data_IF_877517792482
#
_entry.id   IF_877517792482
#
_cell.length_a   1.000
_cell.length_b   1.000
_cell.length_c   1.000
_cell.angle_alpha   90.00
_cell.angle_beta   90.00
_cell.angle_gamma   90.00
#
_symmetry.space_group_name_H-M   'P 1'
#
loop_
_entity.id
_entity.type
_entity.pdbx_description
1 polymer ?
#
# COMPACT_ATOMS: atom_id res chain seq x y z
N UNK A 1 25.41 8.45 6.58
CA UNK A 1 24.52 9.39 6.00
C UNK A 1 23.51 7.97 6.67
N UNK A 2 23.15 6.89 6.75
CA UNK A 2 22.42 5.91 7.25
C UNK A 2 21.94 6.44 8.99
N UNK A 3 22.45 6.85 9.76
CA UNK A 3 22.58 7.19 11.10
C UNK A 3 21.59 8.38 11.15
N UNK A 4 21.79 9.06 10.25
CA UNK A 4 21.08 10.63 10.47
C UNK A 4 19.93 10.53 10.03
N UNK A 5 19.63 9.48 8.79
CA UNK A 5 18.24 9.47 8.45
C UNK A 5 17.28 8.71 8.78
N UNK A 6 17.86 7.69 9.86
CA UNK A 6 17.35 6.95 10.79
C UNK A 6 17.02 7.78 12.09
N UNK A 7 18.29 8.69 12.45
CA UNK A 7 17.22 9.76 13.46
C UNK A 7 16.29 10.71 12.94
N UNK A 8 16.39 10.95 11.83
CA UNK A 8 15.33 11.74 11.16
C UNK A 8 14.06 11.24 11.35
N UNK A 9 14.24 10.25 10.59
CA UNK A 9 12.78 9.16 10.62
C UNK A 9 12.48 8.90 11.61
N UNK A 10 12.77 8.59 12.74
CA UNK A 10 12.77 7.96 13.98
C UNK A 10 11.69 9.31 14.70
N UNK A 11 12.42 10.52 14.78
CA UNK A 11 11.72 11.77 15.69
C UNK A 11 10.89 12.53 14.34
N UNK A 12 10.44 12.03 13.35
CA UNK A 12 9.45 12.97 12.42
C UNK A 12 8.52 12.20 12.57
N UNK A 13 8.52 10.23 11.99
CA UNK A 13 7.25 9.70 11.49
C UNK A 13 6.83 8.43 12.95
N UNK A 14 8.26 8.02 13.91
CA UNK A 14 7.87 7.06 14.90
C UNK A 14 7.12 7.74 15.88
N UNK A 15 7.36 8.71 15.95
CA UNK A 15 6.83 9.77 17.20
C UNK A 15 4.84 9.52 17.35
N UNK A 16 4.68 10.08 15.95
CA UNK A 16 3.28 9.90 15.79
C UNK A 16 2.49 8.95 14.87
N UNK A 17 3.41 7.52 14.65
CA UNK A 17 2.64 6.57 14.66
C UNK A 17 3.53 5.43 14.94
N UNK A 18 3.09 4.82 15.35
CA UNK A 18 3.93 3.60 15.66
C UNK A 18 4.32 2.61 14.82
N UNK A 19 5.83 2.26 14.72
CA UNK A 19 6.75 1.39 14.11
C UNK A 19 5.65 0.02 12.97
N UNK A 20 4.72 -0.71 14.16
CA UNK A 20 3.40 -1.37 13.32
C UNK A 20 3.27 -0.83 12.27
N UNK A 21 2.92 0.51 11.96
CA UNK A 21 2.29 1.16 10.98
C UNK A 21 3.36 0.70 9.63
N UNK A 22 4.91 1.25 9.81
CA UNK A 22 5.92 1.22 8.98
C UNK A 22 6.18 -0.63 8.77
N UNK A 23 6.16 -1.27 9.74
CA UNK A 23 6.59 -2.62 9.38
C UNK A 23 5.17 -3.63 9.30
N UNK A 24 5.55 -4.55 8.01
CA UNK A 24 4.32 -5.05 7.56
C UNK A 24 4.48 -6.60 8.20
N UNK A 25 5.92 -7.34 9.02
CA UNK A 25 6.19 -8.12 8.96
C UNK A 25 5.84 -9.00 10.31
N UNK A 26 5.30 -8.09 11.30
CA UNK A 26 4.32 -8.39 12.58
C UNK A 26 2.83 -8.74 11.54
N UNK A 27 2.76 -8.70 10.98
CA UNK A 27 1.50 -9.50 10.28
C UNK A 27 1.85 -10.69 9.49
N UNK A 28 3.19 -10.81 8.41
CA UNK A 28 3.71 -12.30 8.55
C UNK A 28 3.57 -12.84 9.77
N UNK A 29 3.97 -12.33 10.45
CA UNK A 29 3.97 -13.51 12.40
C UNK A 29 2.78 -13.30 12.58
N UNK A 30 1.81 -13.18 11.85
CA UNK A 30 0.39 -13.25 12.50
C UNK A 30 -0.57 -14.19 11.52
N UNK A 31 0.18 -14.80 10.52
CA UNK A 31 -0.18 -15.32 9.48
C UNK A 31 -1.19 -14.79 8.60
N UNK A 32 -1.16 -13.31 8.46
CA UNK A 32 -1.75 -12.23 7.58
C UNK A 32 -1.08 -12.58 6.15
N UNK A 33 -2.11 -13.11 4.75
CA UNK A 33 -1.44 -13.67 3.78
C UNK A 33 -1.44 -12.24 2.89
N UNK A 34 -0.36 -11.66 3.23
CA UNK A 34 0.15 -10.65 2.30
C UNK A 34 0.63 -10.75 0.87
N UNK A 35 -0.23 -10.61 -0.06
CA UNK A 35 -0.02 -11.14 -1.54
C UNK A 35 0.07 -9.65 -2.25
N UNK A 36 0.92 -9.62 -2.73
CA UNK A 36 0.99 -8.97 -3.60
C UNK A 36 1.14 -8.86 -5.01
N UNK A 37 -0.28 -8.87 -5.20
CA UNK A 37 -1.13 -9.63 -6.64
C UNK A 37 -0.83 -8.49 -7.78
N UNK A 38 -0.22 -7.55 -7.52
CA UNK A 38 -0.27 -6.15 -8.65
C UNK A 38 1.43 -6.47 -8.86
N UNK A 39 1.44 -5.87 -10.18
CA UNK A 39 2.84 -6.01 -10.56
C UNK A 39 3.29 -4.81 -11.08
N UNK A 40 2.55 -3.76 -10.36
CA UNK A 40 2.55 -2.15 -10.33
C UNK A 40 1.97 -1.20 -8.97
N UNK A 41 2.37 -1.77 -8.13
CA UNK A 41 1.27 -0.84 -6.79
C UNK A 41 1.55 0.45 -6.62
N UNK A 42 2.31 1.05 -7.29
CA UNK A 42 2.70 2.19 -7.00
C UNK A 42 1.74 3.06 -8.01
N UNK A 43 2.03 2.49 -8.95
CA UNK A 43 1.27 3.02 -10.00
C UNK A 43 -0.15 3.41 -9.94
N UNK A 44 -0.49 1.85 -9.43
CA UNK A 44 -1.73 1.68 -9.14
C UNK A 44 -2.53 2.46 -8.10
N UNK A 45 -1.69 2.96 -6.87
CA UNK A 45 -2.00 3.96 -6.01
C UNK A 45 -2.13 5.25 -6.57
N UNK A 46 -0.86 5.82 -7.24
CA UNK A 46 -1.01 6.94 -8.17
C UNK A 46 -2.02 7.41 -8.93
N UNK A 47 -2.57 6.44 -9.61
CA UNK A 47 -3.46 6.82 -10.69
C UNK A 47 -4.82 6.95 -9.88
N UNK A 48 -5.08 6.08 -8.59
CA UNK A 48 -6.41 6.13 -7.95
C UNK A 48 -6.29 7.34 -7.06
N UNK A 49 -5.14 7.64 -6.42
CA UNK A 49 -4.54 8.94 -5.78
C UNK A 49 -5.26 9.83 -6.73
N UNK A 50 -4.46 10.37 -8.07
CA UNK A 50 -4.82 10.71 -8.86
C UNK A 50 -6.49 11.29 -9.33
N UNK A 51 -7.01 10.15 -9.31
CA UNK A 51 -8.36 10.51 -9.92
C UNK A 51 -9.04 11.24 -8.58
N UNK A 52 -8.61 11.78 -7.24
CA UNK A 52 -8.78 12.47 -6.22
C UNK A 52 -9.06 13.65 -6.76
N UNK A 53 -8.61 14.24 -7.64
CA UNK A 53 -8.50 15.62 -8.48
C UNK A 53 -8.91 16.26 -9.70
N UNK A 54 -9.58 16.76 -9.68
CA UNK A 54 -10.12 17.30 -11.34
C UNK A 54 -9.24 17.96 -12.44
N UNK A 55 -7.89 18.12 -11.63
CA UNK A 55 -6.76 19.11 -12.55
C UNK A 55 -5.50 18.33 -12.33
N UNK A 56 -4.99 17.84 -13.68
CA UNK A 56 -3.29 17.13 -13.37
C UNK A 56 -2.27 17.82 -12.14
N UNK A 57 -2.80 19.33 -12.71
CA UNK A 57 -1.82 19.72 -11.14
C UNK A 57 -2.74 20.73 -10.52
N UNK A 58 -3.03 20.14 -9.44
CA UNK A 58 -3.90 20.85 -8.27
C UNK A 58 -3.07 21.96 -7.44
N UNK A 59 -3.47 23.29 -7.14
CA UNK A 59 -2.66 23.83 -6.34
C UNK A 59 -2.57 23.15 -4.57
N UNK A 60 -1.85 24.10 -4.04
CA UNK A 60 -1.15 22.89 -3.01
C UNK A 60 -2.59 22.82 -1.73
N UNK A 61 -3.27 23.71 -2.03
CA UNK A 61 -4.34 24.44 -1.23
C UNK A 61 -5.72 23.37 -1.20
N UNK A 62 -5.83 22.85 -2.75
CA UNK A 62 -6.81 21.75 -3.13
C UNK A 62 -6.13 20.17 -2.84
N UNK A 63 -4.70 20.22 -2.71
CA UNK A 63 -4.31 18.98 -2.68
C UNK A 63 -4.22 18.48 -1.52
N UNK A 64 -4.12 19.35 -0.42
CA UNK A 64 -3.58 18.69 0.69
C UNK A 64 -4.63 17.90 1.42
N UNK A 65 -6.05 18.75 1.28
CA UNK A 65 -7.00 18.14 2.49
C UNK A 65 -7.27 16.51 1.67
N UNK A 66 -7.77 16.56 0.77
CA UNK A 66 -7.78 15.44 0.28
C UNK A 66 -6.80 14.44 0.19
N UNK A 67 -5.27 14.21 0.26
CA UNK A 67 -4.13 13.63 0.61
C UNK A 67 -4.49 13.41 1.99
N UNK A 68 -4.63 14.47 2.99
CA UNK A 68 -4.61 13.55 4.15
C UNK A 68 -5.84 13.14 4.36
N UNK A 69 -6.60 13.31 4.35
CA UNK A 69 -8.74 12.29 3.93
C UNK A 69 -7.52 11.34 3.40
N UNK A 70 -6.59 10.61 2.41
CA UNK A 70 -6.63 9.32 1.78
C UNK A 70 -5.18 8.77 2.95
N UNK A 71 -4.44 9.67 3.33
CA UNK A 71 -3.81 9.21 4.12
C UNK A 71 -4.12 8.12 5.50
N UNK A 72 -5.33 8.88 6.01
CA UNK A 72 -5.79 8.66 7.20
C UNK A 72 -6.21 7.10 7.08
N UNK A 73 -7.15 7.12 5.86
CA UNK A 73 -7.78 6.26 5.11
C UNK A 73 -6.85 4.70 5.21
N UNK A 74 -5.40 5.35 4.95
CA UNK A 74 -4.66 4.16 4.58
C UNK A 74 -4.30 3.41 6.14
N UNK A 75 -4.30 4.47 6.50
CA UNK A 75 -3.89 3.75 8.66
C UNK A 75 -4.75 3.24 9.18
N UNK A 76 -6.03 3.52 9.31
CA UNK A 76 -7.55 2.93 8.99
C UNK A 76 -7.29 1.46 9.05
N UNK A 77 -7.08 1.33 7.40
CA UNK A 77 -7.30 -0.02 6.94
C UNK A 77 -6.19 -0.54 7.24
N UNK A 78 -4.73 -0.46 7.27
CA UNK A 78 -3.41 -0.88 7.71
C UNK A 78 -4.39 -2.04 8.93
N UNK A 79 -4.90 -0.63 10.17
CA UNK A 79 -5.02 -1.18 11.68
C UNK A 79 -6.43 -2.19 11.40
N UNK A 80 -7.05 -2.10 10.15
CA UNK A 80 -8.31 -2.92 10.64
C UNK A 80 -7.84 -4.57 9.42
N UNK A 81 -6.79 -4.47 9.14
CA UNK A 81 -5.98 -5.54 8.90
C UNK A 81 -5.58 -6.37 9.91
N UNK A 82 -4.91 -5.46 10.60
CA UNK A 82 -4.05 -6.25 11.37
C UNK A 82 -5.05 -6.68 12.24
N UNK A 83 -5.91 -5.96 12.66
CA UNK A 83 -7.07 -6.95 13.89
C UNK A 83 -8.49 -7.63 13.14
N UNK A 84 -8.04 -8.36 11.98
CA UNK A 84 -8.73 -9.00 11.51
C UNK A 84 -10.70 -8.47 11.24
N UNK A 85 -10.43 -6.91 11.09
CA UNK A 85 -11.77 -6.25 11.35
C UNK A 85 -11.93 -5.98 10.01
N UNK A 86 -11.50 -6.35 8.80
CA UNK A 86 -11.52 -6.48 7.13
C UNK A 86 -11.84 -7.30 6.70
N UNK A 87 -12.33 -8.36 5.92
CA UNK A 87 -12.83 -8.99 5.29
C UNK A 87 -11.95 -9.18 3.64
N UNK A 88 -11.06 -10.36 3.79
CA UNK A 88 -10.11 -10.54 2.68
C UNK A 88 -11.14 -9.91 1.26
N UNK A 89 -10.56 -9.51 0.74
CA UNK A 89 -11.17 -9.27 -1.16
C UNK A 89 -11.61 -10.99 -1.87
N UNK A 90 -12.54 -10.67 -2.04
CA UNK A 90 -12.99 -11.80 -3.15
C UNK A 90 -12.02 -11.78 -4.24
N UNK A 91 -11.10 -12.86 -4.46
CA UNK A 91 -9.89 -13.08 -5.30
C UNK A 91 -11.02 -14.28 -6.46
N UNK A 92 -10.41 -13.86 -8.06
CA UNK A 92 -10.63 -14.61 -8.48
C UNK A 92 -10.05 -16.21 -8.33
N UNK A 93 -10.13 -17.67 -8.60
CA UNK A 93 -9.60 -18.90 -8.33
C UNK A 93 -8.19 -18.49 -9.22
N UNK A 94 -7.46 -19.09 -9.17
CA UNK A 94 -6.18 -18.98 -9.73
C UNK A 94 -6.69 -20.03 -10.57
N UNK A 95 -6.16 -19.68 -11.99
CA UNK A 95 -5.94 -20.72 -13.02
C UNK A 95 -4.62 -20.65 -13.52
N UNK A 96 -3.98 -22.08 -13.74
CA UNK A 96 -2.66 -22.29 -14.05
C UNK A 96 -2.80 -21.89 -15.37
N UNK A 97 -1.82 -20.88 -16.12
CA UNK A 97 -1.71 -20.54 -17.09
C UNK A 97 -1.37 -21.72 -18.34
N UNK A 98 -2.16 -21.80 -19.43
CA UNK A 98 -1.87 -22.47 -20.18
C UNK A 98 -0.80 -22.58 -21.01
N UNK A 99 0.54 -22.35 -21.19
CA UNK A 99 1.32 -22.09 -22.50
C UNK A 99 1.38 -22.95 -23.55
N UNK A 100 0.69 -21.71 -24.52
CA UNK A 100 0.46 -22.46 -25.96
C UNK A 100 2.13 -23.33 -26.15
N UNK A 101 1.75 -24.25 -26.79
CA UNK A 101 2.71 -25.50 -27.32
C UNK A 101 3.80 -24.44 -28.35
N UNK A 102 3.73 -23.67 -28.96
CA UNK A 102 4.27 -22.77 -29.78
C UNK A 102 5.56 -22.19 -29.11
N UNK A 103 5.56 -21.89 -27.55
CA UNK A 103 6.40 -21.36 -27.20
C UNK A 103 7.87 -22.16 -26.26
N UNK A 104 7.32 -23.89 -26.48
CA UNK A 104 8.29 -25.04 -26.58
C UNK A 104 9.20 -24.98 -27.43
N UNK A 105 9.28 -24.11 -28.55
CA UNK A 105 9.73 -24.16 -29.68
C UNK A 105 11.24 -23.51 -30.03
N UNK A 106 11.55 -22.47 -28.65
CA UNK A 106 12.46 -21.44 -28.47
C UNK A 106 13.40 -21.76 -27.37
#
# INVERSE_FOLDING_TARGET
MWDAFWRYFKRTWLNSHGADLWNVNSMEDAGIDLQNCTNNPLERYNRAFGELFYAAHPSLLVFVEPAKADARRYVQMIDDIKHHRREPPQHAPYVEPRIPGRYDEF
#
